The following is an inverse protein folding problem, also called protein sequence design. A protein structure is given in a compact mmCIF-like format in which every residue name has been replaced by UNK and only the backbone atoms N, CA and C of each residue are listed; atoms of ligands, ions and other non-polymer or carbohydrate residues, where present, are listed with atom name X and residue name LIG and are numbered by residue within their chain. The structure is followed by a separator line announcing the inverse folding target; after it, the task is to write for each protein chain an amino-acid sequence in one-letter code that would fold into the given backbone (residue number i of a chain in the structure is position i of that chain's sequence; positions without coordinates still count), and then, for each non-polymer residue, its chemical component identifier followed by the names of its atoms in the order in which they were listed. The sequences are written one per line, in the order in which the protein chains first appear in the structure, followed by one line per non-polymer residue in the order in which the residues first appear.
data_IF_983416120660
#
_entry.id   IF_983416120660
#
_cell.length_a   1.000
_cell.length_b   1.000
_cell.length_c   1.000
_cell.angle_alpha   90.00
_cell.angle_beta   90.00
_cell.angle_gamma   90.00
#
_symmetry.space_group_name_H-M   'P 1'
#
loop_
_entity.id
_entity.type
_entity.pdbx_description
1 polymer ?
#
# COMPACT_ATOMS: atom_id res chain seq x y z
N UNK A 1 30.88 7.97 -1.62
CA UNK A 1 30.55 9.63 -1.62
C UNK A 1 29.71 9.96 -0.35
N UNK A 2 29.81 11.34 0.05
CA UNK A 2 28.99 12.06 0.75
C UNK A 2 27.70 12.61 0.38
N UNK A 3 26.20 12.09 0.81
CA UNK A 3 25.01 12.52 0.42
C UNK A 3 24.81 14.13 0.65
N UNK A 4 24.46 14.24 -0.27
CA UNK A 4 24.27 16.17 -0.50
C UNK A 4 22.79 16.45 0.27
N UNK A 5 22.77 17.70 0.93
CA UNK A 5 21.52 18.20 1.43
C UNK A 5 20.42 17.62 0.64
N UNK A 6 19.47 17.49 1.30
CA UNK A 6 18.02 16.86 0.65
C UNK A 6 17.77 15.77 -0.24
N UNK A 7 19.02 14.86 -0.70
CA UNK A 7 19.48 13.97 -1.49
C UNK A 7 18.36 12.78 -1.08
N UNK A 8 18.31 12.75 0.11
CA UNK A 8 17.33 11.85 1.08
C UNK A 8 15.81 11.91 0.18
N UNK A 9 15.16 12.95 0.36
CA UNK A 9 13.89 13.56 0.13
C UNK A 9 13.98 12.58 -1.27
N UNK A 10 14.47 13.05 -1.76
CA UNK A 10 14.47 12.68 -3.59
C UNK A 10 14.42 11.03 -3.39
N UNK A 11 15.17 10.04 -2.79
CA UNK A 11 15.08 8.91 -2.50
C UNK A 11 13.79 8.52 -2.48
N UNK A 12 13.81 8.96 -1.08
CA UNK A 12 11.89 8.62 -0.71
C UNK A 12 10.73 8.75 -1.51
N UNK A 13 11.04 9.69 -2.36
CA UNK A 13 9.81 9.76 -3.76
C UNK A 13 10.44 9.11 -4.70
N UNK A 14 11.16 8.00 -4.61
CA UNK A 14 11.80 6.74 -5.54
C UNK A 14 11.02 5.42 -5.12
N UNK A 15 10.26 5.52 -5.71
CA UNK A 15 9.24 4.27 -5.37
C UNK A 15 10.01 2.81 -6.07
N UNK A 16 10.50 3.04 -7.39
CA UNK A 16 11.07 1.65 -7.69
C UNK A 16 12.46 2.12 -8.24
N UNK A 17 13.06 1.64 -7.77
CA UNK A 17 14.55 1.46 -8.53
C UNK A 17 15.44 1.16 -10.12
N UNK A 18 15.51 1.48 -10.56
CA UNK A 18 15.90 0.95 -11.83
C UNK A 18 17.24 -0.09 -11.82
N UNK A 19 17.74 -0.70 -12.81
CA UNK A 19 18.63 -1.58 -12.98
C UNK A 19 18.48 -2.65 -12.06
N UNK A 20 17.25 -3.45 -11.16
CA UNK A 20 17.39 -4.30 -10.40
C UNK A 20 17.76 -5.62 -11.21
N UNK A 21 17.09 -5.86 -12.32
CA UNK A 21 17.21 -7.04 -12.95
C UNK A 21 18.62 -7.18 -13.50
N UNK A 22 18.93 -8.65 -12.91
CA UNK A 22 20.43 -9.24 -13.63
C UNK A 22 20.49 -10.30 -14.88
N UNK A 23 20.48 -9.52 -15.95
CA UNK A 23 20.15 -10.35 -17.29
C UNK A 23 20.67 -11.50 -17.40
N UNK A 24 21.74 -11.78 -16.88
CA UNK A 24 22.00 -13.61 -16.69
C UNK A 24 21.07 -14.08 -15.98
N UNK A 25 20.53 -13.95 -15.07
CA UNK A 25 19.58 -15.01 -14.28
C UNK A 25 18.63 -15.53 -15.09
N UNK A 26 18.73 -16.59 -15.39
CA UNK A 26 17.46 -17.37 -16.51
C UNK A 26 16.91 -18.33 -15.38
N UNK A 27 15.03 -17.86 -15.81
CA UNK A 27 14.27 -18.93 -15.01
C UNK A 27 14.89 -20.39 -14.74
N UNK A 28 14.41 -21.18 -13.72
CA UNK A 28 14.70 -22.42 -13.09
C UNK A 28 12.93 -23.30 -13.73
N UNK A 29 13.30 -24.19 -13.88
CA UNK A 29 12.21 -25.70 -13.85
C UNK A 29 11.38 -24.99 -12.78
N UNK A 30 11.47 -24.47 -11.84
CA UNK A 30 10.18 -24.45 -10.56
C UNK A 30 9.75 -22.91 -10.25
N UNK A 31 9.89 -22.22 -11.30
CA UNK A 31 9.68 -20.75 -11.47
C UNK A 31 8.78 -20.19 -12.38
N UNK A 32 7.92 -19.41 -12.22
CA UNK A 32 7.29 -18.74 -13.53
C UNK A 32 7.80 -16.94 -13.95
N UNK A 33 8.17 -17.18 -14.54
CA UNK A 33 8.94 -16.00 -15.73
C UNK A 33 7.74 -14.86 -16.16
N UNK A 34 8.00 -14.09 -15.87
CA UNK A 34 6.30 -12.52 -16.46
C UNK A 34 7.62 -12.36 -17.24
N UNK A 35 7.14 -12.15 -18.45
CA UNK A 35 7.30 -11.77 -19.82
C UNK A 35 6.69 -10.60 -20.74
N UNK A 36 7.44 -9.66 -21.78
CA UNK A 36 7.10 -8.79 -22.19
C UNK A 36 5.49 -9.00 -22.58
N UNK A 37 4.31 -8.26 -22.40
CA UNK A 37 3.08 -8.01 -22.86
C UNK A 37 2.46 -8.92 -21.58
N UNK A 38 2.95 -9.14 -20.68
CA UNK A 38 1.85 -9.54 -19.36
C UNK A 38 0.92 -8.24 -19.02
N UNK A 39 -0.23 -9.33 -18.85
CA UNK A 39 -1.57 -8.74 -18.65
C UNK A 39 -1.98 -9.20 -17.29
N UNK A 40 -2.22 -7.91 -16.44
CA UNK A 40 -2.85 -8.57 -14.95
C UNK A 40 -4.38 -7.81 -15.34
N UNK A 41 -5.25 -8.79 -14.76
CA UNK A 41 -6.44 -8.68 -14.13
C UNK A 41 -7.20 -8.32 -13.37
N UNK A 42 -7.49 -7.46 -13.33
CA UNK A 42 -8.45 -7.02 -11.86
C UNK A 42 -10.00 -6.86 -12.42
N UNK A 43 -11.08 -6.90 -11.33
CA UNK A 43 -12.12 -6.58 -11.01
C UNK A 43 -12.95 -5.43 -11.68
N UNK A 44 -13.61 -5.25 -12.70
CA UNK A 44 -14.22 -3.86 -13.05
C UNK A 44 -14.82 -3.15 -12.05
N UNK A 45 -15.11 -3.95 -10.34
CA UNK A 45 -15.58 -2.93 -9.44
C UNK A 45 -14.21 -3.28 -8.27
N UNK A 46 -13.15 -3.27 -8.90
CA UNK A 46 -12.26 -3.00 -7.97
C UNK A 46 -11.48 -1.66 -7.45
N UNK A 47 -11.73 -1.36 -6.10
CA UNK A 47 -11.60 -0.55 -5.87
C UNK A 47 -10.19 0.76 -6.04
N UNK A 48 -10.03 2.10 -5.96
CA UNK A 48 -8.91 2.44 -5.50
C UNK A 48 -7.46 2.04 -5.33
N UNK A 49 -7.67 1.50 -4.54
CA UNK A 49 -6.22 0.42 -3.45
C UNK A 49 -5.52 -0.77 -4.30
N UNK A 50 -6.65 -1.16 -5.36
CA UNK A 50 -6.75 -2.63 -5.89
C UNK A 50 -5.66 -1.92 -7.66
N UNK A 51 -6.56 -1.14 -8.13
CA UNK A 51 -5.81 -0.28 -9.24
C UNK A 51 -4.80 0.65 -9.01
N UNK A 52 -4.39 1.18 -8.03
CA UNK A 52 -2.86 2.02 -7.86
C UNK A 52 -2.15 0.68 -7.65
N UNK A 53 -2.30 -0.41 -6.51
CA UNK A 53 -1.32 -1.36 -6.70
C UNK A 53 -1.07 -1.97 -7.99
N UNK A 54 -1.88 -2.00 -8.73
CA UNK A 54 -2.08 -3.15 -9.94
C UNK A 54 -0.84 -2.18 -11.01
N UNK A 55 -1.06 -0.96 -10.97
CA UNK A 55 -0.16 -0.10 -11.99
C UNK A 55 0.85 0.39 -11.26
N UNK A 56 1.08 0.45 -9.92
CA UNK A 56 1.95 0.26 -9.25
C UNK A 56 2.65 -0.66 -9.72
N UNK A 57 2.77 -1.86 -9.73
CA UNK A 57 3.32 -3.41 -10.02
C UNK A 57 3.61 -3.17 -11.26
N UNK A 58 2.79 -2.86 -12.49
CA UNK A 58 3.49 -2.33 -14.03
C UNK A 58 4.54 -1.95 -13.89
N UNK A 59 4.58 -0.51 -13.14
CA UNK A 59 5.51 0.28 -12.90
C UNK A 59 6.68 -0.64 -12.74
N UNK A 60 6.66 -1.31 -11.41
CA UNK A 60 7.55 -1.95 -11.06
C UNK A 60 8.24 -2.83 -11.94
N UNK A 61 7.57 -3.96 -12.78
CA UNK A 61 7.70 -4.82 -13.57
C UNK A 61 8.32 -3.67 -15.12
N UNK A 62 8.16 -2.38 -15.03
CA UNK A 62 8.33 -1.86 -16.48
C UNK A 62 9.98 -1.37 -16.02
N UNK A 63 10.25 -0.54 -14.91
CA UNK A 63 11.15 0.39 -14.33
C UNK A 63 12.25 -0.75 -13.56
N UNK A 64 12.08 -1.47 -12.81
CA UNK A 64 12.78 -2.48 -12.06
C UNK A 64 13.05 -3.72 -12.99
N UNK A 65 12.19 -4.01 -13.63
CA UNK A 65 12.68 -5.53 -14.20
C UNK A 65 12.62 -5.01 -15.86
N UNK A 66 12.01 -4.26 -16.59
CA UNK A 66 12.72 -4.45 -17.67
C UNK A 66 11.60 -5.34 -18.64
N UNK A 67 10.28 -5.04 -17.98
CA UNK A 67 9.12 -6.32 -18.47
C UNK A 67 7.93 -5.29 -18.56
N UNK A 68 7.50 -5.19 -19.76
CA UNK A 68 6.42 -4.32 -20.34
C UNK A 68 4.98 -5.39 -20.15
N UNK A 69 4.20 -4.78 -19.33
CA UNK A 69 2.90 -5.12 -18.92
C UNK A 69 1.42 -3.68 -18.78
N UNK A 70 0.86 -4.79 -18.71
CA UNK A 70 -0.53 -4.24 -19.30
C UNK A 70 -1.69 -4.01 -17.60
N UNK A 71 -2.97 -3.65 -17.25
CA UNK A 71 -3.34 -3.82 -16.38
C UNK A 71 -5.02 -3.84 -17.06
N UNK A 72 -6.09 -4.92 -17.02
CA UNK A 72 -6.93 -5.43 -17.98
C UNK A 72 -8.31 -5.58 -16.66
N UNK A 73 -9.26 -5.48 -17.57
CA UNK A 73 -10.41 -5.92 -16.79
C UNK A 73 -11.30 -6.85 -17.11
N UNK A 74 -11.26 -7.45 -18.45
CA UNK A 74 -11.54 -8.47 -18.81
C UNK A 74 -10.50 -9.54 -19.69
N UNK A 75 -10.75 -10.49 -20.68
CA UNK A 75 -10.21 -11.51 -20.75
C UNK A 75 -9.50 -12.54 -20.20
N UNK A 76 -9.15 -13.57 -20.63
CA UNK A 76 -8.66 -15.07 -20.36
C UNK A 76 -7.26 -15.02 -20.21
N UNK A 77 -6.53 -14.29 -21.29
CA UNK A 77 -5.39 -14.50 -21.81
C UNK A 77 -4.13 -13.62 -20.44
N UNK A 78 -5.03 -13.24 -19.25
CA UNK A 78 -4.19 -12.66 -18.18
C UNK A 78 -3.50 -13.50 -17.63
N UNK A 79 -2.19 -13.22 -17.39
CA UNK A 79 -1.12 -14.32 -16.77
C UNK A 79 -1.16 -13.86 -15.31
N UNK A 80 -1.19 -12.90 -14.69
CA UNK A 80 -1.86 -12.40 -13.37
C UNK A 80 -3.15 -12.30 -13.12
N UNK A 81 -3.50 -13.07 -11.79
CA UNK A 81 -5.61 -12.42 -11.67
C UNK A 81 -5.26 -12.00 -10.22
N UNK A 82 -6.20 -10.73 -10.22
CA UNK A 82 -6.13 -10.30 -8.86
C UNK A 82 -7.81 -9.95 -8.79
N UNK A 83 -8.21 -11.18 -7.40
CA UNK A 83 -9.30 -10.95 -6.58
C UNK A 83 -9.74 -11.26 -5.00
N UNK A 84 -10.20 -10.83 -4.68
CA UNK A 84 -11.07 -10.82 -3.26
C UNK A 84 -11.48 -12.49 -3.45
N UNK A 85 -10.98 -12.98 -1.98
CA UNK A 85 -10.86 -14.37 -1.68
C UNK A 85 -12.67 -14.74 -1.42
N UNK A 86 -13.41 -13.59 -1.40
CA UNK A 86 -14.46 -14.03 -1.19
C UNK A 86 -15.56 -14.33 -2.79
N UNK A 87 -15.05 -13.42 -3.65
CA UNK A 87 -15.70 -13.23 -4.43
C UNK A 87 -15.13 -14.51 -5.80
N UNK A 88 -14.11 -15.09 -5.33
CA UNK A 88 -13.01 -16.52 -6.22
C UNK A 88 -13.47 -17.68 -5.69
N UNK A 89 -14.40 -17.26 -4.40
CA UNK A 89 -14.65 -19.30 -3.19
C UNK A 89 -13.54 -19.63 -2.84
N UNK A 90 -12.63 -18.81 -2.39
CA UNK A 90 -11.05 -19.44 -1.70
C UNK A 90 -10.94 -18.88 -0.87
N UNK A 91 -10.74 -20.30 -0.01
CA UNK A 91 -10.70 -20.21 1.58
C UNK A 91 -9.20 -20.10 1.81
N UNK A 92 -9.43 -18.34 2.91
CA UNK A 92 -7.98 -18.00 3.39
C UNK A 92 -7.80 -18.70 4.95
N UNK A 93 -8.51 -19.02 5.67
CA UNK A 93 -8.43 -20.14 6.89
C UNK A 93 -8.56 -19.12 7.78
N UNK A 94 -7.13 -19.07 8.49
CA UNK A 94 -6.82 -18.41 9.24
C UNK A 94 -6.48 -16.70 8.97
N UNK A 95 -5.91 -17.28 6.99
CA UNK A 95 -5.54 -15.89 6.42
C UNK A 95 -6.29 -15.18 6.55
N UNK A 96 -7.57 -15.33 6.38
CA UNK A 96 -8.81 -14.59 6.28
C UNK A 96 -9.29 -13.84 7.43
N UNK A 97 -7.82 -12.74 7.42
CA UNK A 97 -7.84 -11.34 8.17
C UNK A 97 -7.52 -10.50 7.47
N UNK A 98 -7.73 -9.23 8.09
CA UNK A 98 -7.43 -7.36 7.67
C UNK A 98 -5.84 -7.55 7.45
N UNK A 99 -5.84 -7.22 5.81
CA UNK A 99 -4.98 -7.62 4.72
C UNK A 99 -3.52 -8.67 4.89
N UNK A 100 -4.68 -9.55 5.16
CA UNK A 100 -4.48 -11.61 4.78
C UNK A 100 -4.39 -11.54 3.11
N UNK A 101 -3.59 -12.15 2.79
CA UNK A 101 -3.50 -12.68 1.12
C UNK A 101 -2.90 -14.03 0.93
N UNK A 102 -3.38 -14.66 -0.45
CA UNK A 102 -2.73 -16.06 -0.79
C UNK A 102 -2.51 -15.55 -2.48
N UNK A 103 -1.25 -16.13 -2.34
CA UNK A 103 -0.13 -15.82 -3.68
C UNK A 103 -0.02 -17.52 -4.55
N UNK A 104 -0.83 -17.92 -5.28
CA UNK A 104 -0.47 -19.66 -5.99
C UNK A 104 0.06 -19.07 -7.19
N UNK A 105 1.38 -19.48 -7.45
CA UNK A 105 2.10 -19.66 -9.11
C UNK A 105 2.27 -21.37 -9.30
N UNK A 106 1.87 -21.17 -10.64
CA UNK A 106 2.31 -22.14 -11.60
C UNK A 106 2.41 -21.63 -13.12
N UNK A 107 2.29 -23.06 -14.07
CA UNK A 107 2.62 -23.13 -14.96
C UNK A 107 1.37 -22.14 -16.03
N UNK A 108 0.26 -22.10 -15.17
CA UNK A 108 -0.66 -21.27 -16.35
C UNK A 108 -0.35 -19.75 -15.42
N UNK A 109 0.16 -19.33 -14.50
CA UNK A 109 0.11 -17.90 -14.40
C UNK A 109 0.28 -17.70 -12.64
N UNK A 110 0.05 -16.92 -12.49
CA UNK A 110 -0.14 -16.30 -10.65
C UNK A 110 -1.45 -15.47 -10.22
N UNK A 111 -2.16 -15.93 -9.28
CA UNK A 111 -3.61 -15.95 -8.74
C UNK A 111 -3.39 -15.42 -7.39
N UNK A 112 -3.84 -14.08 -7.08
CA UNK A 112 -3.94 -13.31 -5.89
C UNK A 112 -5.03 -12.94 -5.36
N UNK A 113 -5.30 -13.54 -3.93
CA UNK A 113 -6.18 -13.38 -3.52
C UNK A 113 -6.31 -12.68 -2.31
N UNK A 114 -6.96 -11.38 -1.88
CA UNK A 114 -6.84 -10.76 -0.73
C UNK A 114 -8.29 -11.77 -0.20
N UNK A 115 -8.31 -10.93 1.07
CA UNK A 115 -9.06 -11.11 2.08
C UNK A 115 -10.05 -9.96 2.16
N UNK A 116 -9.44 -8.49 1.95
CA UNK A 116 -9.32 -7.57 1.25
C UNK A 116 -8.80 -6.49 0.26
N UNK A 117 -8.86 -5.99 -0.08
CA UNK A 117 -8.49 -4.80 -1.12
C UNK A 117 -7.04 -4.55 -0.58
N UNK A 118 -6.81 -4.77 0.51
CA UNK A 118 -5.15 -4.03 1.00
C UNK A 118 -4.03 -5.65 0.92
N UNK A 119 -4.78 -6.05 0.97
CA UNK A 119 -4.33 -7.93 0.84
C UNK A 119 -4.03 -7.89 -0.54
N UNK A 120 -4.89 -7.71 -1.00
CA UNK A 120 -4.40 -7.86 -2.55
C UNK A 120 -3.04 -7.04 -2.66
N UNK A 121 -2.93 -5.38 -2.59
CA UNK A 121 -1.81 -4.67 -2.48
C UNK A 121 -0.71 -5.17 -1.85
N UNK A 122 -1.04 -5.92 -0.67
CA UNK A 122 0.52 -6.43 0.27
C UNK A 122 0.92 -7.90 -0.52
N UNK A 123 0.05 -8.07 -1.49
CA UNK A 123 0.72 -9.81 -1.87
C UNK A 123 1.64 -8.90 -3.43
N UNK A 124 0.81 -8.00 -3.45
CA UNK A 124 1.52 -7.14 -5.34
C UNK A 124 3.01 -6.53 -4.67
N UNK A 125 3.38 -5.49 -3.56
CA UNK A 125 4.40 -5.62 -2.80
C UNK A 125 5.09 -6.60 -2.24
N UNK A 126 4.74 -7.72 -1.77
CA UNK A 126 5.78 -9.41 -1.78
C UNK A 126 6.14 -9.42 -3.20
N UNK A 127 5.47 -9.88 -4.01
CA UNK A 127 5.87 -9.96 -5.01
C UNK A 127 7.31 -9.39 -5.79
N UNK A 128 7.15 -8.10 -5.81
CA UNK A 128 8.18 -7.11 -5.64
C UNK A 128 9.31 -7.30 -5.16
N UNK A 129 9.10 -7.45 -3.82
CA UNK A 129 10.66 -8.08 -2.73
C UNK A 129 11.09 -9.31 -3.56
N UNK A 130 10.26 -10.38 -3.65
CA UNK A 130 10.93 -11.50 -4.54
C UNK A 130 11.29 -11.81 -5.29
N UNK A 131 11.09 -11.02 -6.47
CA UNK A 131 11.84 -10.65 -7.06
C UNK A 131 12.91 -9.34 -7.48
N UNK A 132 13.17 -8.75 -6.65
CA UNK A 132 13.81 -8.04 -6.46
C UNK A 132 15.10 -8.35 -5.58
N UNK A 133 14.98 -9.44 -4.84
CA UNK A 133 15.73 -10.67 -4.31
C UNK A 133 16.11 -11.80 -5.34
N UNK A 134 15.69 -12.17 -6.31
CA UNK A 134 15.57 -12.92 -7.15
C UNK A 134 16.83 -12.38 -7.88
N UNK A 135 16.82 -10.69 -8.50
CA UNK A 135 17.62 -9.82 -9.55
C UNK A 135 16.51 -10.27 -10.61
N UNK A 136 15.50 -11.13 -10.93
CA UNK A 136 14.56 -11.60 -12.19
C UNK A 136 12.97 -11.09 -11.61
N UNK A 137 11.96 -11.01 -12.78
CA UNK A 137 10.89 -11.46 -12.89
C UNK A 137 9.97 -13.02 -12.88
N UNK A 138 10.84 -13.52 -11.71
CA UNK A 138 10.57 -14.71 -11.77
C UNK A 138 10.21 -14.93 -10.17
N UNK A 139 8.83 -15.99 -10.15
CA UNK A 139 8.35 -16.29 -8.86
C UNK A 139 8.46 -17.87 -8.80
N UNK A 140 8.95 -18.36 -7.45
CA UNK A 140 8.39 -20.07 -7.51
C UNK A 140 7.51 -20.47 -7.53
N UNK A 141 7.28 -21.89 -8.08
CA UNK A 141 5.70 -22.31 -8.13
C UNK A 141 5.42 -22.32 -6.43
N UNK A 142 4.12 -22.64 -6.09
CA UNK A 142 3.41 -23.57 -5.38
C UNK A 142 2.99 -21.90 -4.34
N UNK A 143 2.18 -21.92 -3.20
CA UNK A 143 1.45 -21.25 -2.54
C UNK A 143 2.40 -20.23 -0.97
N UNK A 144 1.93 -18.74 -1.38
CA UNK A 144 2.15 -18.16 -0.37
C UNK A 144 0.80 -17.60 0.34
N UNK A 145 0.81 -17.94 1.88
CA UNK A 145 -0.46 -17.23 2.59
C UNK A 145 0.18 -16.01 3.44
N UNK A 146 -0.39 -15.00 3.34
CA UNK A 146 0.39 -14.09 4.66
C UNK A 146 -0.66 -13.06 5.21
N UNK A 147 -0.15 -12.71 6.27
CA UNK A 147 -0.91 -12.21 7.35
C UNK A 147 -0.46 -11.00 8.36
N UNK A 148 -0.59 -9.89 8.53
CA UNK A 148 0.69 -8.95 9.42
C UNK A 148 -0.46 -9.62 10.96
N UNK A 149 0.98 -9.31 11.73
CA UNK A 149 1.00 -9.66 13.14
C UNK A 149 0.15 -8.78 13.83
N UNK A 150 0.33 -7.43 13.32
CA UNK A 150 0.45 -6.51 14.01
C UNK A 150 -0.89 -5.27 13.19
N UNK A 151 -1.92 -4.69 13.97
CA UNK A 151 -2.49 -3.47 12.96
C UNK A 151 -3.33 -2.67 14.36
N UNK A 152 -2.89 -1.47 13.93
CA UNK A 152 -2.26 -0.55 12.98
C UNK A 152 -0.82 -0.40 12.86
N UNK A 153 -0.37 -0.68 11.60
CA UNK A 153 1.02 0.16 11.59
C UNK A 153 1.67 1.19 10.84
N UNK A 154 1.38 2.17 12.44
CA UNK A 154 1.74 3.45 12.26
C UNK A 154 2.89 4.09 12.13
N UNK A 155 2.96 5.35 11.06
CA UNK A 155 4.38 5.92 10.81
C UNK A 155 3.80 7.29 10.96
N UNK A 156 5.09 8.24 11.40
CA UNK A 156 4.83 9.68 10.95
C UNK A 156 5.86 9.68 10.33
N UNK A 157 5.49 11.10 9.20
CA UNK A 157 6.17 11.11 7.58
C UNK A 157 7.89 11.61 8.11
N UNK A 158 8.62 10.36 7.11
CA UNK A 158 10.04 10.80 7.02
C UNK A 158 9.90 11.99 5.64
N UNK A 159 9.29 12.05 5.37
CA UNK A 159 9.58 13.30 4.46
C UNK A 159 9.87 15.03 5.07
N UNK A 160 8.90 15.19 5.78
CA UNK A 160 8.98 16.45 6.40
C UNK A 160 7.81 16.46 7.15
N UNK A 161 7.31 16.98 8.29
CA UNK A 161 7.06 17.09 10.11
C UNK A 161 4.73 17.40 8.96
N UNK A 162 4.06 16.19 8.86
CA UNK A 162 3.01 16.12 8.39
C UNK A 162 2.46 16.30 6.80
N UNK A 163 3.66 16.49 6.18
CA UNK A 163 3.77 15.93 4.64
C UNK A 163 4.25 14.47 3.77
N UNK A 164 2.81 14.62 3.47
CA UNK A 164 2.76 13.18 2.78
C UNK A 164 2.30 13.30 1.34
N UNK A 165 3.72 13.18 0.27
CA UNK A 165 3.23 13.47 -0.76
C UNK A 165 3.22 11.73 -1.23
N UNK A 166 1.98 11.68 -2.65
CA UNK A 166 1.55 10.26 -2.82
C UNK A 166 2.78 9.18 -3.04
N UNK A 167 3.92 9.53 -3.79
CA UNK A 167 4.63 8.72 -3.72
C UNK A 167 5.46 7.95 -2.01
N UNK A 168 5.29 9.29 -1.75
CA UNK A 168 5.32 8.97 0.30
C UNK A 168 4.46 7.79 0.32
N UNK A 169 2.98 8.28 0.03
CA UNK A 169 2.24 7.28 0.58
C UNK A 169 2.26 5.77 0.49
N UNK A 170 2.53 5.97 -1.26
CA UNK A 170 3.02 4.67 -1.84
C UNK A 170 4.27 4.12 -1.37
N UNK A 171 4.88 4.55 -1.38
CA UNK A 171 6.00 4.04 -0.29
C UNK A 171 5.90 3.07 1.27
N UNK A 172 5.12 4.25 1.83
CA UNK A 172 4.83 3.46 3.19
C UNK A 172 3.94 2.77 3.23
N UNK A 173 3.09 2.12 2.03
CA UNK A 173 2.07 1.34 1.72
C UNK A 173 2.87 -0.01 1.10
N UNK A 174 4.12 0.22 0.87
CA UNK A 174 5.16 -1.28 0.40
C UNK A 174 5.66 -1.19 1.55
N UNK A 175 6.39 -0.51 2.55
CA UNK A 175 6.67 -0.79 3.52
C UNK A 175 5.95 -1.58 5.15
N UNK A 176 4.73 -2.33 4.33
CA UNK A 176 3.94 -3.07 4.88
C UNK A 176 3.15 -2.26 6.00
N UNK A 177 2.90 -0.50 5.93
CA UNK A 177 2.36 0.23 7.11
C UNK A 177 1.15 0.63 6.62
N UNK A 178 0.14 0.75 7.35
CA UNK A 178 -1.55 1.27 7.05
C UNK A 178 -2.09 2.52 7.61
N UNK A 179 -1.32 3.03 8.25
CA UNK A 179 -1.26 4.01 9.16
C UNK A 179 -0.58 4.82 9.05
N UNK A 180 -1.00 6.49 8.79
CA UNK A 180 0.17 7.82 9.40
C UNK A 180 -0.47 8.52 10.48
N UNK A 181 0.25 9.23 11.04
CA UNK A 181 0.09 10.09 12.23
C UNK A 181 0.11 11.48 12.03
N UNK A 182 -0.75 12.41 11.68
CA UNK A 182 -1.12 13.76 11.62
C UNK A 182 -0.87 14.31 12.95
N UNK A 183 -0.05 15.55 13.35
CA UNK A 183 -0.08 16.08 14.24
C UNK A 183 -1.48 17.43 14.41
N UNK A 184 -2.41 17.46 15.43
CA UNK A 184 -3.63 17.79 15.22
C UNK A 184 -3.91 19.13 16.41
N UNK A 185 -3.68 20.15 16.13
CA UNK A 185 -3.94 21.44 16.43
C UNK A 185 -5.24 22.46 16.75
N UNK A 186 -6.22 22.17 15.43
CA UNK A 186 -7.17 22.34 15.33
C UNK A 186 -7.61 22.12 14.10
N UNK A 187 -8.96 22.64 13.79
CA UNK A 187 -9.52 21.78 12.58
C UNK A 187 -8.44 22.44 11.19
N UNK A 188 -8.58 21.58 10.39
CA UNK A 188 -7.41 21.27 9.02
C UNK A 188 -5.87 22.52 9.59
N UNK A 189 -5.33 22.01 10.39
CA UNK A 189 -5.11 23.25 11.18
C UNK A 189 -3.48 22.06 11.83
N UNK A 190 -2.32 21.89 11.71
CA UNK A 190 -1.17 21.35 12.23
C UNK A 190 -0.13 21.89 13.15
N UNK A 191 0.93 21.75 13.68
CA UNK A 191 2.08 21.79 14.06
C UNK A 191 2.96 23.15 12.95
N UNK A 192 2.64 22.67 12.05
CA UNK A 192 3.46 23.18 10.82
C UNK A 192 2.57 24.04 10.24
N UNK A 193 1.34 24.35 10.11
CA UNK A 193 0.79 25.14 9.51
C UNK A 193 -0.61 24.79 8.98
N UNK A 194 -1.48 25.02 7.76
CA UNK A 194 -2.54 24.98 7.66
C UNK A 194 -2.12 23.09 6.49
N UNK A 195 -3.43 22.26 7.24
CA UNK A 195 -3.41 21.08 6.13
C UNK A 195 -4.78 20.72 6.09
N UNK A 196 -5.23 20.29 5.02
CA UNK A 196 -6.47 19.94 4.68
C UNK A 196 -6.75 18.51 5.21
N UNK A 197 -7.27 18.01 6.19
CA UNK A 197 -6.95 17.03 6.75
C UNK A 197 -8.20 15.78 5.63
N UNK A 198 -9.04 16.51 5.03
CA UNK A 198 -10.38 15.51 4.58
C UNK A 198 -9.61 15.05 2.96
N UNK A 199 -8.71 15.83 2.24
CA UNK A 199 -8.22 15.89 1.02
C UNK A 199 -7.34 14.78 1.54
N UNK A 200 -6.02 14.62 2.42
CA UNK A 200 -4.92 14.12 2.98
C UNK A 200 -5.75 12.45 3.52
N UNK A 201 -7.21 12.73 3.85
CA UNK A 201 -7.71 11.15 4.32
C UNK A 201 -7.93 10.40 2.73
N UNK A 202 -8.63 11.41 2.12
CA UNK A 202 -9.21 10.63 0.52
C UNK A 202 -7.93 10.15 -0.30
N UNK A 203 -6.92 10.94 -0.08
CA UNK A 203 -5.71 10.70 -0.99
C UNK A 203 -4.99 9.45 -0.35
N UNK A 204 -4.42 9.02 0.86
CA UNK A 204 -4.09 8.11 2.22
C UNK A 204 -5.11 6.98 1.51
N UNK A 205 -6.78 6.77 1.80
CA UNK A 205 -7.34 5.78 1.42
C UNK A 205 -6.96 5.15 0.30
N UNK A 206 -6.54 5.58 -0.74
CA UNK A 206 -6.71 5.33 -2.18
C UNK A 206 -5.21 4.38 -2.32
N UNK A 207 -4.26 4.26 -1.23
CA UNK A 207 -2.96 3.89 -0.94
C UNK A 207 -3.67 2.84 0.33
N UNK A 208 -4.33 2.49 0.54
CA UNK A 208 -5.16 2.00 1.94
C UNK A 208 -4.45 1.99 3.05
N UNK A 209 -4.59 3.27 3.57
CA UNK A 209 -3.55 3.72 4.78
C UNK A 209 -4.56 4.95 5.43
N UNK A 210 -4.61 4.58 6.44
CA UNK A 210 -5.94 5.32 7.35
C UNK A 210 -4.74 6.71 8.00
N UNK A 211 -5.31 7.45 8.43
CA UNK A 211 -4.79 8.83 8.81
C UNK A 211 -5.39 9.16 10.53
N UNK A 212 -4.02 8.99 11.43
CA UNK A 212 -4.92 9.10 12.51
C UNK A 212 -4.66 10.83 12.89
N UNK A 213 -5.47 11.30 13.58
CA UNK A 213 -5.00 12.21 14.58
C UNK A 213 -4.50 12.55 15.90
N UNK A 214 -2.80 12.78 15.80
CA UNK A 214 -1.94 12.81 16.54
C UNK A 214 -2.57 14.40 17.49
N UNK A 215 -3.69 14.08 18.49
CA UNK A 215 -3.76 15.74 19.04
C UNK A 215 -3.06 16.28 19.83
N UNK A 216 -3.32 17.51 19.68
CA UNK A 216 -2.16 18.90 20.05
C UNK A 216 -3.90 19.70 20.66
N UNK A 217 -4.61 19.69 20.66
CA UNK A 217 -6.35 20.00 21.16
C UNK A 217 -5.89 20.58 22.97
N UNK A 218 -5.90 21.81 22.81
CA UNK A 218 -6.16 21.63 24.55
C UNK A 218 -7.24 21.45 25.35
N UNK A 219 -6.98 20.67 26.11
CA UNK A 219 -7.88 19.90 27.18
C UNK A 219 -7.92 20.97 28.75
N UNK A 220 -8.64 21.96 28.47
CA UNK A 220 -8.21 22.69 30.02
C UNK A 220 -9.46 22.21 31.40
N UNK A 221 -10.75 21.38 30.90
CA UNK A 221 -11.27 21.16 31.99
C UNK A 221 -11.32 19.82 32.27
N UNK A 222 -11.87 19.67 32.94
CA UNK A 222 -11.44 18.13 33.73
C UNK A 222 -12.44 17.13 32.86
N UNK A 223 -12.73 15.69 32.82
CA UNK A 223 -13.14 15.30 32.60
C UNK A 223 -14.55 14.67 33.11
N UNK A 224 -14.09 15.24 34.54
CA UNK A 224 -15.48 14.62 34.94
C UNK A 224 -16.53 16.02 35.85
N UNK A 225 -15.78 17.01 35.00
CA UNK A 225 -16.63 18.60 35.42
C UNK A 225 -18.08 18.65 34.51
N UNK A 226 -19.18 19.17 35.07
CA UNK A 226 -20.97 18.93 35.03
C UNK A 226 -21.03 19.39 33.27
N UNK A 227 -19.58 20.34 32.81
CA UNK A 227 -19.76 21.18 31.29
C UNK A 227 -18.78 20.36 30.45
N UNK A 228 -17.93 19.15 31.05
CA UNK A 228 -16.98 18.60 30.16
C UNK A 228 -17.69 17.99 29.06
N UNK A 229 -18.44 17.10 28.74
CA UNK A 229 -19.44 16.77 27.84
C UNK A 229 -19.24 17.62 26.34
N UNK A 230 -20.25 18.75 26.71
CA UNK A 230 -20.22 19.97 25.93
C UNK A 230 -18.71 20.25 25.17
N UNK A 231 -18.26 20.85 26.50
CA UNK A 231 -16.75 21.12 26.07
C UNK A 231 -15.89 20.33 24.95
N UNK A 232 -16.09 18.96 25.34
CA UNK A 232 -14.87 18.22 24.65
C UNK A 232 -15.75 18.00 23.20
N UNK A 233 -17.19 17.95 23.64
CA UNK A 233 -17.56 17.58 21.73
C UNK A 233 -17.95 19.05 21.01
N UNK A 234 -17.79 20.63 21.60
CA UNK A 234 -17.06 21.72 20.76
C UNK A 234 -15.68 21.19 20.44
N UNK A 235 -14.57 21.01 21.43
CA UNK A 235 -13.33 21.04 20.83
C UNK A 235 -13.13 19.62 20.21
N UNK A 236 -13.21 18.38 20.54
CA UNK A 236 -13.19 16.85 19.68
C UNK A 236 -14.07 16.85 18.69
N UNK A 237 -15.10 16.62 19.11
CA UNK A 237 -16.28 16.64 18.26
C UNK A 237 -16.46 17.18 16.52
N UNK A 238 -15.73 18.66 16.93
CA UNK A 238 -15.89 19.34 15.50
C UNK A 238 -14.78 19.29 14.55
N UNK A 239 -14.01 18.57 15.30
CA UNK A 239 -12.62 18.03 14.33
C UNK A 239 -13.17 16.45 13.11
N UNK A 240 -14.17 16.01 13.67
CA UNK A 240 -14.85 14.71 13.22
C UNK A 240 -16.25 14.79 12.63
N UNK A 241 -16.88 16.12 12.58
CA UNK A 241 -17.96 16.56 11.55
C UNK A 241 -17.89 17.34 10.75
N UNK A 242 -16.58 18.01 10.56
CA UNK A 242 -16.14 19.10 9.30
C UNK A 242 -15.34 18.89 8.94
#
# INVERSE_FOLDING_TARGET
MAEKMYDFRKRLLTVHDSDVRNPKRKTKDNEFEITNGALIKISPKACDVVKIAANDFVDFLNVSMGVTAGVVNFGDDAIITLELAEDAGVDLGEFASYKGFFVQTSAQGIKIYGHDPRGIAQALFYIEDLMCFAKAPVLAFGDIKKKPMFYPQMVHSGYGIDEFPDEYLLRVAHEGRDAILVFTKDLNKTTCGYLNFNELIDRAAKYGIDVYAYSYLKSEVSPEAPEAEEYYEGNYGKLFRE
#
